data_IF_508137851195
#
_entry.id   IF_508137851195
#
_cell.length_a   1.000
_cell.length_b   1.000
_cell.length_c   1.000
_cell.angle_alpha   90.00
_cell.angle_beta   90.00
_cell.angle_gamma   90.00
#
_symmetry.space_group_name_H-M   'P 1'
#
loop_
_entity.id
_entity.type
_entity.pdbx_description
1 polymer ?
#
# COMPACT_ATOMS: atom_id res chain seq x y z
N UNK A 1 -4.35 -9.41 -1.05
CA UNK A 1 -3.11 -8.55 -0.47
C UNK A 1 -3.52 -7.02 0.24
N UNK A 2 -2.85 -6.59 1.38
CA UNK A 2 -3.60 -5.70 1.90
C UNK A 2 -2.11 -4.39 1.97
N UNK A 3 -2.54 -3.32 1.33
CA UNK A 3 -1.24 -1.96 1.67
C UNK A 3 -1.74 -1.13 3.15
N UNK A 4 -0.99 -1.45 3.87
CA UNK A 4 -1.16 -0.28 5.20
C UNK A 4 0.00 0.98 5.64
N UNK A 5 -0.43 1.36 5.96
CA UNK A 5 0.79 2.59 6.73
C UNK A 5 1.36 2.57 7.95
N UNK A 6 0.88 1.23 8.54
CA UNK A 6 1.48 0.58 9.72
C UNK A 6 2.63 0.13 10.05
N UNK A 7 3.71 -0.18 11.04
CA UNK A 7 4.85 -0.48 11.15
C UNK A 7 5.23 -1.89 11.06
N UNK A 8 4.24 -3.02 10.75
CA UNK A 8 4.40 -4.39 10.87
C UNK A 8 3.43 -4.93 9.94
N UNK A 9 4.64 -6.14 9.41
CA UNK A 9 3.83 -6.89 7.95
C UNK A 9 3.69 -8.00 7.98
N UNK A 10 4.10 -9.07 9.00
CA UNK A 10 4.35 -10.61 9.40
C UNK A 10 2.86 -10.81 8.74
N UNK A 11 2.62 -12.26 8.04
CA UNK A 11 1.97 -13.24 8.17
C UNK A 11 0.97 -12.95 9.01
N UNK A 12 -0.57 -12.69 8.71
CA UNK A 12 -1.96 -13.31 9.49
C UNK A 12 -1.69 -11.83 10.33
N UNK A 13 -1.03 -10.99 9.87
CA UNK A 13 -1.69 -9.75 11.09
C UNK A 13 -2.77 -9.27 10.98
N UNK A 14 -2.88 -8.52 9.36
CA UNK A 14 -4.29 -7.85 8.91
C UNK A 14 -5.50 -8.93 8.76
N UNK A 15 -5.37 -10.27 9.19
CA UNK A 15 -6.66 -10.84 8.93
C UNK A 15 -6.10 -12.39 8.66
N UNK A 16 -6.72 -13.11 7.85
CA UNK A 16 -6.38 -14.10 7.18
C UNK A 16 -4.58 -14.79 7.49
N UNK A 17 -4.28 -16.16 7.75
CA UNK A 17 -3.10 -16.78 8.77
C UNK A 17 -1.93 -16.28 7.52
N UNK A 18 -2.52 -16.83 6.28
CA UNK A 18 -1.28 -16.65 4.93
C UNK A 18 -1.24 -14.87 4.12
N UNK A 19 -2.12 -14.18 4.78
CA UNK A 19 -2.27 -12.37 4.39
C UNK A 19 -0.85 -12.01 4.14
N UNK A 20 -0.52 -10.92 3.31
CA UNK A 20 0.14 -10.49 3.14
C UNK A 20 0.22 -8.76 3.35
N UNK A 21 0.65 -8.49 3.86
CA UNK A 21 0.57 -7.04 3.81
C UNK A 21 1.74 -6.00 3.14
N UNK A 22 1.83 -5.10 2.20
CA UNK A 22 3.08 -4.12 1.82
C UNK A 22 2.79 -2.81 2.84
N UNK A 23 4.06 -2.65 3.62
CA UNK A 23 4.06 -0.98 4.11
C UNK A 23 4.61 -0.08 3.10
N UNK A 24 3.84 0.81 2.98
CA UNK A 24 3.75 1.98 2.08
C UNK A 24 3.28 3.22 3.67
N UNK A 25 4.20 4.47 2.39
CA UNK A 25 3.88 5.88 3.21
C UNK A 25 2.08 6.01 3.38
N UNK A 26 1.47 6.98 3.77
CA UNK A 26 -0.11 7.26 3.74
C UNK A 26 0.06 7.96 1.68
N UNK A 27 0.52 8.34 1.12
CA UNK A 27 0.31 8.79 -0.07
C UNK A 27 0.53 7.74 -0.88
N UNK A 28 1.32 6.63 -0.71
CA UNK A 28 1.26 5.58 -1.59
C UNK A 28 0.61 4.75 -1.12
N UNK A 29 -0.22 4.37 -0.32
CA UNK A 29 -1.11 3.98 0.58
C UNK A 29 -2.87 4.58 -0.42
N UNK A 30 -3.19 5.84 -0.16
CA UNK A 30 -3.59 6.18 -0.89
C UNK A 30 -3.84 6.41 -2.27
N UNK A 31 -2.84 6.71 -3.09
CA UNK A 31 -2.57 5.55 -4.56
C UNK A 31 -2.80 4.72 -4.99
N UNK A 32 -2.51 3.97 -4.20
CA UNK A 32 -3.08 2.05 -4.13
C UNK A 32 -4.32 1.98 -3.74
N UNK A 33 -5.23 2.31 -3.21
CA UNK A 33 -6.21 2.52 -3.07
C UNK A 33 -7.54 3.21 -3.76
N UNK A 34 -6.73 4.16 -4.52
CA UNK A 34 -7.30 4.58 -5.61
C UNK A 34 -7.10 3.57 -7.10
N UNK A 35 -6.00 3.08 -7.28
CA UNK A 35 -5.70 2.29 -8.49
C UNK A 35 -6.12 0.80 -8.31
N UNK A 36 -6.60 0.44 -7.26
CA UNK A 36 -6.51 -0.80 -7.22
C UNK A 36 -5.62 -2.12 -6.75
N UNK A 37 -4.55 -1.52 -7.59
CA UNK A 37 -3.33 -2.18 -7.55
C UNK A 37 -2.16 -1.25 -6.68
N UNK A 38 -0.88 -1.97 -6.54
CA UNK A 38 0.20 -1.19 -6.27
C UNK A 38 1.11 -0.49 -7.28
N UNK A 39 0.70 0.57 -7.13
CA UNK A 39 1.76 2.13 -7.97
C UNK A 39 2.79 2.78 -6.99
N UNK A 40 3.35 3.65 -8.40
CA UNK A 40 4.10 4.58 -7.43
C UNK A 40 3.42 5.80 -8.10
N UNK A 41 2.96 6.70 -6.54
CA UNK A 41 2.49 7.84 -6.19
C UNK A 41 2.95 8.77 -6.92
N UNK A 42 3.95 8.70 -7.49
CA UNK A 42 4.85 9.64 -8.40
C UNK A 42 3.95 9.84 -9.52
N UNK A 43 3.55 8.65 -10.41
CA UNK A 43 2.62 9.01 -11.59
C UNK A 43 1.60 9.36 -12.00
N UNK A 44 0.80 9.17 -10.12
CA UNK A 44 -0.57 9.83 -10.11
C UNK A 44 -0.63 11.75 -9.72
N UNK A 45 -0.11 12.04 -9.26
CA UNK A 45 0.74 14.07 -8.21
C UNK A 45 1.30 14.49 -9.55
N UNK A 46 1.95 13.81 -10.46
CA UNK A 46 2.09 14.89 -12.12
C UNK A 46 3.21 15.44 -11.10
N UNK A 47 4.46 15.08 -10.22
CA UNK A 47 5.44 15.71 -9.95
C UNK A 47 6.71 15.19 -10.66
N UNK A 48 6.47 14.81 -11.87
CA UNK A 48 7.59 14.65 -12.67
C UNK A 48 7.56 15.91 -14.17
N UNK A 49 7.06 17.08 -13.28
CA UNK A 49 6.73 17.97 -14.22
C UNK A 49 7.78 19.03 -13.95
#
# INVERSE_FOLDING_TARGET
LCVATSNRNFKGRQGHPEGRTVLASPAMAAAAALAGEIVDVRTMVGADA
#
